data_IF_474148685881
#
_entry.id   IF_474148685881
#
_cell.length_a   1.000
_cell.length_b   1.000
_cell.length_c   1.000
_cell.angle_alpha   90.00
_cell.angle_beta   90.00
_cell.angle_gamma   90.00
#
_symmetry.space_group_name_H-M   'P 1'
#
loop_
_entity.id
_entity.type
_entity.pdbx_description
1 polymer ?
#
# COMPACT_ATOMS: atom_id res chain seq x y z
N UNK A 1 5.50 -2.31 15.33
CA UNK A 1 7.04 -2.89 15.87
C UNK A 1 7.81 -1.69 15.39
N UNK A 2 8.51 -1.50 14.63
CA UNK A 2 9.87 -0.39 14.23
C UNK A 2 9.76 0.86 15.70
N UNK A 3 8.43 1.58 15.58
CA UNK A 3 8.15 3.12 16.19
C UNK A 3 8.19 2.06 17.63
N UNK A 4 7.69 1.02 18.05
CA UNK A 4 7.66 0.56 19.40
C UNK A 4 9.23 0.37 20.21
N UNK A 5 9.72 -0.36 19.12
CA UNK A 5 11.47 -0.88 19.53
C UNK A 5 12.21 1.01 19.43
N UNK A 6 12.06 1.62 18.84
CA UNK A 6 12.31 2.89 18.79
C UNK A 6 12.25 3.86 19.74
N UNK A 7 11.20 3.66 20.47
CA UNK A 7 10.65 4.44 21.43
C UNK A 7 11.36 4.16 22.87
N UNK A 8 11.58 2.64 22.81
CA UNK A 8 12.04 2.09 24.05
C UNK A 8 13.71 2.17 24.34
N UNK A 9 14.75 2.32 22.87
CA UNK A 9 15.89 2.36 22.92
C UNK A 9 16.07 4.33 22.69
N UNK A 10 14.88 5.09 22.60
CA UNK A 10 15.09 6.45 22.98
C UNK A 10 14.73 7.35 21.52
N UNK A 11 15.34 6.41 20.28
CA UNK A 11 14.85 6.79 19.18
C UNK A 11 13.11 7.38 18.86
N UNK A 12 13.41 8.27 18.02
CA UNK A 12 11.97 8.49 17.23
C UNK A 12 11.93 8.30 15.90
N UNK A 13 10.90 7.48 15.56
CA UNK A 13 11.14 6.93 13.97
C UNK A 13 9.55 7.49 13.25
N UNK A 14 9.72 8.42 12.10
CA UNK A 14 8.70 8.43 11.43
C UNK A 14 7.51 7.65 11.40
N UNK A 15 6.42 8.09 10.52
CA UNK A 15 5.49 6.95 10.87
C UNK A 15 5.77 6.54 9.14
N UNK A 16 5.04 5.64 9.12
CA UNK A 16 5.36 4.77 7.54
C UNK A 16 3.94 5.01 6.75
N UNK A 17 2.76 4.75 7.39
CA UNK A 17 1.82 4.55 6.74
C UNK A 17 0.55 5.19 7.67
N UNK A 18 -0.38 6.62 6.90
CA UNK A 18 -1.03 7.44 7.66
C UNK A 18 -2.02 6.64 6.56
N UNK A 19 -3.65 6.10 6.58
CA UNK A 19 -4.53 5.46 5.61
C UNK A 19 -4.23 5.86 4.35
N UNK A 20 -3.59 5.28 4.03
CA UNK A 20 -3.50 5.24 2.68
C UNK A 20 -4.49 4.85 1.54
N UNK A 21 -5.35 4.09 2.23
CA UNK A 21 -6.53 3.59 0.93
C UNK A 21 -7.88 4.19 0.64
N UNK A 22 -7.82 5.33 1.89
CA UNK A 22 -9.05 6.60 2.04
C UNK A 22 -8.06 7.68 1.16
N UNK A 23 -7.41 7.66 0.28
CA UNK A 23 -6.84 8.41 -0.53
C UNK A 23 -7.63 9.01 -1.44
N UNK A 24 -7.68 10.29 -1.92
CA UNK A 24 -8.82 10.50 -3.15
C UNK A 24 -7.83 10.41 -4.71
N UNK A 25 -6.32 10.57 -4.36
CA UNK A 25 -5.60 10.61 -5.95
C UNK A 25 -4.30 9.64 -5.45
N UNK A 26 -3.67 9.24 -6.26
CA UNK A 26 -2.10 8.43 -6.54
C UNK A 26 -1.16 9.34 -5.66
N UNK A 27 -1.47 10.30 -6.32
CA UNK A 27 -0.34 11.13 -5.63
C UNK A 27 -0.39 11.15 -3.33
N UNK A 28 -2.02 11.31 -3.58
CA UNK A 28 -1.77 11.52 -2.06
C UNK A 28 -1.98 10.05 -1.65
N UNK A 29 -2.13 8.78 -2.00
CA UNK A 29 -1.60 7.59 -2.13
C UNK A 29 -0.04 7.18 -1.26
N UNK A 30 0.81 7.78 -2.06
CA UNK A 30 1.89 7.88 -2.57
C UNK A 30 2.80 8.77 -0.97
N UNK A 31 1.98 9.57 -0.66
CA UNK A 31 2.22 10.40 0.49
C UNK A 31 1.99 9.97 2.06
N UNK A 32 1.14 8.55 2.04
CA UNK A 32 0.37 8.29 2.90
C UNK A 32 0.98 6.46 2.98
N UNK A 33 1.57 6.38 1.82
CA UNK A 33 2.24 4.56 1.89
C UNK A 33 3.60 4.86 1.72
N UNK A 34 4.13 4.08 2.61
CA UNK A 34 6.08 3.64 3.16
C UNK A 34 6.61 5.44 3.15
N UNK A 35 6.03 6.26 4.25
CA UNK A 35 6.35 7.74 4.10
C UNK A 35 8.03 7.77 4.00
N UNK A 36 8.30 6.73 4.74
CA UNK A 36 9.90 7.07 4.97
C UNK A 36 11.06 6.79 3.89
N UNK A 37 10.46 6.28 2.58
CA UNK A 37 10.77 5.57 1.74
C UNK A 37 10.62 6.84 0.82
N UNK A 38 9.17 7.44 0.38
CA UNK A 38 8.98 8.25 -0.26
C UNK A 38 9.88 9.44 0.08
N UNK A 39 10.20 9.65 1.74
CA UNK A 39 10.76 10.51 1.99
C UNK A 39 12.37 10.90 1.28
N UNK A 40 12.89 9.57 1.32
CA UNK A 40 14.24 9.23 0.92
C UNK A 40 14.76 9.22 -0.44
N UNK A 41 13.52 9.33 -1.17
CA UNK A 41 13.92 8.87 -2.46
C UNK A 41 13.85 10.43 -2.81
N UNK A 42 13.00 11.17 -2.21
CA UNK A 42 12.29 13.12 -2.84
C UNK A 42 13.82 13.78 -2.16
N UNK A 43 14.36 12.97 -0.94
CA UNK A 43 15.32 13.85 -0.77
C UNK A 43 16.84 13.54 -1.25
N UNK A 44 16.68 12.15 -1.41
CA UNK A 44 18.50 11.94 -2.08
C UNK A 44 18.19 11.61 -3.60
N UNK A 45 17.28 11.65 -4.22
CA UNK A 45 16.71 11.04 -5.73
C UNK A 45 16.55 12.62 -6.08
N UNK A 46 14.87 12.86 -6.19
CA UNK A 46 14.09 13.86 -6.75
C UNK A 46 14.87 15.35 -6.53
N UNK A 47 15.00 15.74 -5.18
CA UNK A 47 15.62 17.39 -5.14
C UNK A 47 16.87 17.38 -5.81
N UNK A 48 18.32 16.71 -5.83
CA UNK A 48 19.40 16.68 -6.71
C UNK A 48 19.25 16.50 -8.25
N UNK A 49 18.31 16.18 -8.50
CA UNK A 49 17.40 15.82 -9.81
C UNK A 49 17.09 17.50 -10.34
N UNK A 50 17.13 18.12 -9.52
CA UNK A 50 16.49 19.63 -10.01
C UNK A 50 14.93 19.97 -9.47
N UNK A 51 14.40 18.76 -8.78
CA UNK A 51 12.71 18.38 -8.60
C UNK A 51 11.94 18.84 -9.25
N UNK A 52 11.08 19.85 -8.71
CA UNK A 52 10.30 20.89 -9.42
C UNK A 52 10.08 22.03 -9.95
N UNK A 53 12.02 22.60 -9.84
CA UNK A 53 12.44 23.93 -10.06
C UNK A 53 12.38 24.11 -11.43
N UNK A 54 12.55 23.56 -12.67
CA UNK A 54 12.78 23.63 -13.94
C UNK A 54 11.33 23.30 -14.47
N UNK A 55 11.39 23.27 -15.87
CA UNK A 55 10.27 23.51 -16.92
C UNK A 55 9.45 22.04 -16.73
N UNK A 56 8.47 22.04 -16.97
CA UNK A 56 7.36 20.41 -17.20
C UNK A 56 8.07 19.44 -17.70
N UNK A 57 8.63 19.59 -18.30
CA UNK A 57 9.38 18.50 -19.05
C UNK A 57 10.26 17.77 -18.65
N UNK A 58 11.12 18.80 -17.76
CA UNK A 58 11.74 18.15 -16.74
C UNK A 58 11.46 17.37 -15.47
N UNK A 59 10.68 18.22 -14.94
CA UNK A 59 9.41 18.20 -13.93
C UNK A 59 9.27 16.17 -14.13
N UNK A 60 8.22 16.04 -15.10
CA UNK A 60 7.63 14.76 -15.63
C UNK A 60 9.07 13.95 -15.82
N UNK A 61 10.25 14.18 -16.42
CA UNK A 61 11.40 13.10 -16.18
C UNK A 61 11.83 12.94 -14.95
N UNK A 62 11.98 14.04 -14.07
CA UNK A 62 12.61 13.41 -12.63
C UNK A 62 11.39 12.60 -11.68
N UNK A 63 10.19 12.34 -11.86
CA UNK A 63 8.94 11.58 -11.71
C UNK A 63 9.51 10.53 -12.31
N UNK A 64 9.43 10.21 -13.44
CA UNK A 64 9.26 9.09 -14.40
C UNK A 64 10.97 8.42 -13.63
N UNK A 65 11.97 9.25 -13.88
CA UNK A 65 13.22 8.62 -13.52
C UNK A 65 13.18 8.07 -11.58
N UNK A 66 12.54 8.91 -10.67
CA UNK A 66 12.89 8.49 -9.13
C UNK A 66 11.60 7.23 -9.21
N UNK A 67 10.57 7.14 -10.02
CA UNK A 67 9.36 6.13 -9.80
C UNK A 67 10.15 4.56 -10.64
N UNK A 68 10.68 4.91 -11.59
CA UNK A 68 11.66 3.66 -11.92
C UNK A 68 12.48 3.26 -10.92
N UNK A 69 13.65 3.97 -10.79
CA UNK A 69 14.52 3.57 -9.73
C UNK A 69 13.89 2.94 -7.98
N UNK A 70 12.65 3.99 -7.78
CA UNK A 70 11.41 2.83 -6.61
C UNK A 70 11.45 1.85 -6.88
N UNK A 71 11.40 1.31 -8.56
CA UNK A 71 11.20 -0.23 -8.77
C UNK A 71 12.49 -0.98 -8.72
N UNK A 72 13.21 -0.15 -9.25
CA UNK A 72 14.83 -1.31 -9.26
C UNK A 72 14.71 -1.52 -7.95
N UNK A 73 14.61 -0.97 -6.43
CA UNK A 73 14.87 -0.86 -5.36
C UNK A 73 14.02 -2.22 -4.80
N UNK A 74 12.81 -2.50 -5.81
CA UNK A 74 12.34 -3.37 -4.74
C UNK A 74 12.54 -5.18 -5.66
N UNK A 75 13.68 -4.51 -6.75
CA UNK A 75 14.07 -6.72 -7.63
C UNK A 75 14.10 -5.96 -8.57
N UNK A 76 15.20 -7.14 -9.08
CA UNK A 76 15.48 -6.77 -10.38
C UNK A 76 14.93 -7.48 -11.26
N UNK A 77 13.13 -7.96 -11.30
CA UNK A 77 12.71 -8.49 -12.00
C UNK A 77 11.56 -7.48 -12.76
N UNK A 78 12.03 -7.91 -14.26
CA UNK A 78 10.85 -6.23 -14.93
C UNK A 78 8.79 -5.93 -14.96
N UNK A 79 8.91 -6.55 -13.62
CA UNK A 79 7.43 -6.77 -13.22
C UNK A 79 7.48 -5.26 -11.87
N UNK A 80 8.70 -5.07 -11.86
CA UNK A 80 8.98 -3.84 -10.67
C UNK A 80 9.40 -2.82 -11.25
N UNK A 81 9.85 -2.89 -12.67
CA UNK A 81 10.23 -1.96 -13.31
C UNK A 81 9.34 -0.86 -13.55
N UNK A 82 7.76 -2.08 -14.55
CA UNK A 82 6.83 -1.96 -15.11
C UNK A 82 5.60 -0.99 -14.08
N UNK A 83 6.11 -1.43 -12.81
CA UNK A 83 5.28 -1.30 -11.51
C UNK A 83 5.79 0.42 -11.36
N UNK A 84 6.86 0.29 -11.29
CA UNK A 84 7.63 1.53 -11.58
C UNK A 84 6.88 2.93 -12.63
N UNK A 85 7.02 2.61 -13.65
CA UNK A 85 6.57 3.49 -14.82
C UNK A 85 5.19 3.42 -14.61
N UNK A 86 4.50 2.95 -14.15
CA UNK A 86 3.13 2.52 -14.11
C UNK A 86 2.35 3.79 -13.34
N UNK A 87 3.38 4.21 -11.68
CA UNK A 87 2.63 4.50 -11.37
C UNK A 87 3.80 6.48 -11.21
N UNK A 88 4.72 6.29 -11.93
CA UNK A 88 5.57 7.23 -12.68
C UNK A 88 4.59 8.15 -13.70
N UNK A 89 3.94 7.76 -14.47
CA UNK A 89 2.80 7.46 -15.60
C UNK A 89 1.83 8.50 -14.84
N UNK A 90 1.45 8.28 -13.98
CA UNK A 90 0.19 8.24 -13.15
C UNK A 90 0.10 9.25 -12.00
N UNK A 91 1.30 10.17 -11.72
CA UNK A 91 1.65 10.92 -11.16
C UNK A 91 1.76 12.13 -12.08
N UNK A 92 3.08 11.54 -12.57
CA UNK A 92 3.09 12.76 -13.79
C UNK A 92 1.86 13.35 -14.74
N UNK A 93 0.78 12.64 -15.02
CA UNK A 93 -0.19 13.05 -15.85
C UNK A 93 -1.19 13.85 -14.47
N UNK A 94 -1.35 13.38 -13.19
CA UNK A 94 -2.19 13.97 -12.20
C UNK A 94 -1.15 15.43 -12.01
N UNK A 95 0.03 15.68 -11.56
CA UNK A 95 0.70 16.97 -11.62
C UNK A 95 0.35 17.41 -12.74
N UNK A 96 0.46 17.16 -13.80
CA UNK A 96 0.34 17.96 -14.79
C UNK A 96 -1.15 17.88 -15.30
N UNK A 97 -1.69 17.42 -16.81
CA UNK A 97 -3.07 17.93 -17.43
C UNK A 97 -3.85 17.19 -16.48
N UNK A 98 -3.85 16.02 -15.56
CA UNK A 98 -5.22 15.62 -14.69
C UNK A 98 -5.63 16.57 -13.32
N UNK A 99 -4.71 17.48 -12.94
CA UNK A 99 -4.65 18.25 -11.20
C UNK A 99 -6.30 18.93 -11.47
N UNK A 100 -6.57 19.88 -12.57
CA UNK A 100 -7.82 20.11 -12.58
C UNK A 100 -9.14 19.41 -12.22
N UNK A 101 -8.87 18.45 -13.36
CA UNK A 101 -10.18 17.32 -13.15
C UNK A 101 -10.18 16.53 -11.71
N UNK A 102 -8.93 15.94 -10.99
CA UNK A 102 -8.83 15.28 -9.93
C UNK A 102 -9.77 16.38 -8.42
N UNK A 103 -9.15 17.65 -8.82
CA UNK A 103 -9.95 18.63 -7.73
C UNK A 103 -11.93 18.50 -7.94
N UNK A 104 -12.37 17.96 -9.17
CA UNK A 104 -13.68 18.37 -9.63
C UNK A 104 -14.47 16.99 -9.30
N UNK A 105 -13.33 15.87 -8.83
CA UNK A 105 -14.21 14.25 -8.68
C UNK A 105 -14.46 14.24 -7.04
N UNK A 106 -15.86 13.79 -7.37
CA UNK A 106 -16.71 13.62 -5.71
C UNK A 106 -15.53 12.94 -4.87
N UNK A 107 -15.51 13.06 -3.35
CA UNK A 107 -14.39 12.48 -2.65
C UNK A 107 -14.82 10.95 -3.03
N UNK A 108 -16.32 10.38 -2.60
CA UNK A 108 -16.25 8.74 -2.81
C UNK A 108 -15.67 7.99 -4.06
N UNK A 109 -15.77 8.27 -5.49
CA UNK A 109 -15.21 8.19 -6.63
C UNK A 109 -13.89 8.53 -6.45
N UNK A 110 -13.03 9.66 -6.30
CA UNK A 110 -11.78 9.66 -6.06
C UNK A 110 -11.05 8.41 -5.36
N UNK A 111 -11.53 7.99 -3.94
CA UNK A 111 -11.10 7.17 -3.20
C UNK A 111 -11.50 5.96 -4.16
N UNK A 112 -12.46 5.45 -4.32
CA UNK A 112 -13.02 4.54 -5.54
C UNK A 112 -11.56 4.33 -6.97
N UNK A 113 -11.85 5.28 -7.43
CA UNK A 113 -10.84 5.21 -8.83
C UNK A 113 -9.41 4.91 -8.27
N UNK A 114 -8.89 5.77 -7.51
CA UNK A 114 -7.60 5.78 -6.51
C UNK A 114 -7.42 3.90 -6.04
N UNK A 115 -8.12 3.57 -5.33
CA UNK A 115 -7.79 2.31 -4.81
C UNK A 115 -8.11 0.91 -6.13
N UNK A 116 -8.69 1.31 -7.20
CA UNK A 116 -9.04 0.67 -8.30
C UNK A 116 -7.13 0.61 -9.01
N UNK A 117 -6.45 2.05 -8.83
CA UNK A 117 -5.31 2.30 -9.96
C UNK A 117 -4.37 1.44 -9.14
N UNK A 118 -4.80 1.56 -7.14
CA UNK A 118 -3.73 1.03 -6.19
C UNK A 118 -3.89 -0.45 -6.43
N UNK A 119 -5.19 -1.09 -6.78
CA UNK A 119 -5.25 -2.54 -6.92
C UNK A 119 -4.26 -3.61 -8.12
N UNK A 120 -4.45 -2.54 -9.06
CA UNK A 120 -3.73 -2.79 -10.55
C UNK A 120 -2.41 -2.74 -10.18
N UNK A 121 -1.37 -1.55 -9.78
CA UNK A 121 -0.16 -1.34 -9.34
C UNK A 121 0.06 -3.01 -8.31
N UNK A 122 -0.67 -2.60 -7.09
CA UNK A 122 -0.71 -4.38 -6.52
C UNK A 122 -0.66 -5.90 -7.28
N UNK A 123 -1.41 -6.00 -8.31
CA UNK A 123 -1.46 -6.89 -9.18
C UNK A 123 -0.21 -6.98 -10.07
N UNK A 124 0.86 -5.80 -10.35
CA UNK A 124 1.89 -5.93 -11.16
C UNK A 124 3.19 -6.03 -10.36
N UNK A 125 2.94 -5.56 -8.87
CA UNK A 125 4.16 -5.87 -7.89
C UNK A 125 4.13 -7.33 -7.51
N UNK A 126 3.19 -8.14 -7.56
CA UNK A 126 2.86 -9.10 -6.54
C UNK A 126 3.44 -10.25 -7.33
N UNK A 127 3.17 -10.29 -8.72
CA UNK A 127 4.26 -11.71 -9.40
C UNK A 127 5.57 -11.30 -9.66
N UNK A 128 6.20 -12.16 -9.24
CA UNK A 128 7.89 -12.41 -10.27
C UNK A 128 7.85 -12.40 -11.68
N UNK A 129 6.71 -13.45 -12.44
CA UNK A 129 6.97 -13.50 -13.71
C UNK A 129 5.92 -12.94 -14.60
N UNK A 130 6.59 -12.73 -15.83
CA UNK A 130 5.78 -11.58 -16.85
C UNK A 130 4.33 -12.36 -17.25
N UNK A 131 4.41 -13.53 -17.61
CA UNK A 131 3.54 -14.55 -17.80
C UNK A 131 2.33 -14.70 -16.84
N UNK A 132 2.79 -14.91 -15.63
CA UNK A 132 1.89 -14.24 -14.75
C UNK A 132 1.02 -13.20 -14.22
N UNK A 133 1.55 -11.93 -14.54
CA UNK A 133 1.83 -10.45 -14.32
C UNK A 133 0.34 -10.78 -15.27
N UNK A 134 0.71 -10.69 -17.25
CA UNK A 134 -0.20 -11.23 -17.51
C UNK A 134 -1.62 -11.23 -17.51
N UNK A 135 -1.37 -12.97 -17.19
CA UNK A 135 -2.93 -13.63 -16.91
C UNK A 135 -3.36 -12.56 -15.99
N UNK A 136 -2.64 -12.10 -14.71
CA UNK A 136 -3.72 -11.59 -13.54
C UNK A 136 -4.54 -10.22 -13.89
N UNK A 137 -3.45 -9.53 -15.06
CA UNK A 137 -4.75 -8.24 -15.66
C UNK A 137 -5.16 -8.77 -16.41
N UNK A 138 -5.03 -9.59 -17.07
CA UNK A 138 -6.20 -9.86 -18.29
C UNK A 138 -7.54 -10.35 -17.35
N UNK A 139 -7.28 -11.24 -16.26
CA UNK A 139 -8.30 -11.94 -15.49
C UNK A 139 -8.92 -10.81 -14.80
N UNK A 140 -8.52 -9.38 -14.08
CA UNK A 140 -8.76 -8.23 -13.53
C UNK A 140 -10.08 -7.39 -14.79
N UNK A 141 -9.59 -8.39 -15.69
CA UNK A 141 -10.33 -7.68 -17.48
C UNK A 141 -11.30 -8.56 -17.66
N UNK A 142 -11.48 -9.67 -17.13
CA UNK A 142 -12.48 -10.78 -17.27
C UNK A 142 -12.00 -11.25 -18.63
N UNK A 143 -10.80 -11.64 -18.86
CA UNK A 143 -10.24 -11.91 -19.98
C UNK A 143 -9.65 -13.35 -19.76
N UNK A 144 -9.09 -13.98 -20.69
CA UNK A 144 -8.25 -15.03 -20.63
C UNK A 144 -7.66 -15.27 -21.72
N UNK A 145 -6.36 -15.68 -21.70
CA UNK A 145 -5.35 -16.08 -22.65
C UNK A 145 -5.29 -17.34 -22.72
N UNK A 146 -6.23 -18.52 -23.92
CA UNK A 146 -6.11 -19.84 -24.26
C UNK A 146 -6.26 -19.95 -25.47
N UNK A 147 -5.45 -21.38 -26.08
CA UNK A 147 -5.42 -21.45 -27.59
C UNK A 147 -4.99 -20.50 -28.42
N UNK A 148 -3.90 -19.80 -27.95
CA UNK A 148 -3.42 -18.61 -29.28
C UNK A 148 -3.96 -17.55 -29.02
N UNK A 149 -5.54 -17.57 -28.42
CA UNK A 149 -6.25 -15.96 -28.52
C UNK A 149 -6.58 -15.41 -26.92
N UNK A 150 -6.92 -14.96 -26.94
CA UNK A 150 -7.55 -13.66 -25.67
C UNK A 150 -8.90 -13.72 -25.80
N UNK A 151 -9.63 -14.46 -24.73
CA UNK A 151 -11.17 -14.48 -25.02
C UNK A 151 -11.70 -14.01 -23.78
N UNK A 152 -13.41 -13.55 -23.88
CA UNK A 152 -13.99 -13.32 -22.07
C UNK A 152 -13.74 -14.71 -21.45
N UNK A 153 -13.56 -14.25 -20.65
CA UNK A 153 -13.58 -15.75 -19.27
C UNK A 153 -15.09 -15.38 -18.78
N UNK A 154 -15.42 -16.33 -18.25
CA UNK A 154 -16.60 -15.90 -16.98
C UNK A 154 -15.76 -15.46 -15.95
N UNK A 155 -16.52 -14.52 -15.00
CA UNK A 155 -15.69 -13.39 -13.95
C UNK A 155 -16.04 -14.82 -12.64
N UNK A 156 -16.54 -15.56 -12.52
CA UNK A 156 -16.78 -16.54 -11.87
C UNK A 156 -16.87 -17.84 -12.16
N UNK A 157 -16.37 -18.59 -11.65
CA UNK A 157 -15.71 -20.17 -11.34
C UNK A 157 -16.16 -20.82 -9.59
N UNK A 158 -16.14 -22.29 -9.83
CA UNK A 158 -16.41 -22.89 -8.76
C UNK A 158 -15.20 -22.95 -7.72
N UNK A 159 -13.86 -22.58 -8.45
CA UNK A 159 -12.82 -22.11 -7.37
C UNK A 159 -12.72 -20.37 -7.06
N UNK A 160 -13.25 -19.81 -8.11
CA UNK A 160 -13.41 -18.19 -7.34
C UNK A 160 -14.74 -18.19 -6.44
N UNK A 161 -15.74 -18.95 -6.47
CA UNK A 161 -16.75 -18.94 -5.40
C UNK A 161 -15.84 -19.36 -4.17
N UNK A 162 -15.32 -20.64 -4.01
CA UNK A 162 -14.43 -21.47 -2.82
C UNK A 162 -13.50 -20.00 -2.18
N UNK A 163 -13.14 -19.99 -3.06
CA UNK A 163 -11.83 -18.92 -2.50
C UNK A 163 -12.62 -17.56 -1.67
N UNK A 164 -13.62 -16.78 -2.46
CA UNK A 164 -14.23 -16.34 -1.50
C UNK A 164 -14.85 -16.34 -0.24
N UNK A 165 -15.65 -17.43 -0.63
CA UNK A 165 -16.52 -18.20 0.82
C UNK A 165 -15.53 -18.25 2.09
N UNK A 166 -14.10 -19.15 1.53
CA UNK A 166 -12.87 -19.06 2.36
C UNK A 166 -12.41 -18.06 2.80
N UNK A 167 -12.17 -16.87 2.35
CA UNK A 167 -11.16 -16.33 2.81
C UNK A 167 -12.40 -14.82 2.52
N UNK A 168 -13.24 -14.67 2.41
CA UNK A 168 -13.99 -12.73 2.28
C UNK A 168 -13.99 -12.24 3.80
N UNK A 169 -13.70 -13.02 5.08
CA UNK A 169 -13.90 -12.33 6.48
C UNK A 169 -12.40 -11.55 6.72
N UNK A 170 -11.18 -12.01 5.69
CA UNK A 170 -9.99 -11.66 6.17
C UNK A 170 -9.96 -9.71 5.55
N UNK A 171 -10.58 -9.91 4.26
CA UNK A 171 -10.34 -8.19 3.47
C UNK A 171 -11.20 -7.59 3.87
N UNK A 172 -12.77 -8.11 4.17
CA UNK A 172 -12.86 -7.32 5.46
C UNK A 172 -13.22 -6.75 6.38
N UNK A 173 -12.24 -7.69 7.25
CA UNK A 173 -11.46 -7.35 8.65
C UNK A 173 -10.55 -6.16 8.47
N UNK A 174 -9.76 -6.35 7.13
CA UNK A 174 -8.70 -5.45 6.47
C UNK A 174 -9.24 -4.24 6.15
N UNK A 175 -10.21 -4.03 5.22
CA UNK A 175 -10.74 -3.15 5.01
C UNK A 175 -11.26 -1.99 6.19
N UNK A 176 -11.76 -3.01 7.21
CA UNK A 176 -12.28 -2.05 8.51
C UNK A 176 -11.16 -1.56 8.85
N UNK A 177 -10.29 -1.88 9.14
CA UNK A 177 -9.13 -1.94 9.70
C UNK A 177 -8.25 -0.27 9.50
N UNK A 178 -7.76 -0.44 8.17
CA UNK A 178 -7.42 0.93 7.04
C UNK A 178 -8.53 1.91 7.25
N UNK A 179 -9.10 2.24 7.93
CA UNK A 179 -10.24 3.18 8.27
C UNK A 179 -9.50 3.98 9.63
N UNK A 180 -10.06 5.00 9.60
CA UNK A 180 -8.82 6.18 10.86
C UNK A 180 -9.65 5.48 11.99
N UNK A 181 -10.53 4.40 12.28
CA UNK A 181 -11.40 3.90 13.58
C UNK A 181 -10.56 4.83 14.85
N UNK A 182 -8.98 4.69 15.03
CA UNK A 182 -8.69 5.17 16.39
C UNK A 182 -8.71 6.36 16.47
N UNK A 183 -8.43 7.47 15.62
CA UNK A 183 -8.50 8.66 15.90
C UNK A 183 -9.91 9.15 15.64
N UNK A 184 -11.21 8.41 14.98
CA UNK A 184 -12.06 8.77 15.36
C UNK A 184 -12.87 8.36 16.57
N UNK A 185 -12.14 7.10 17.39
CA UNK A 185 -12.90 6.58 18.20
C UNK A 185 -12.09 7.74 19.56
N UNK A 186 -11.23 8.05 19.26
CA UNK A 186 -10.28 8.98 20.14
C UNK A 186 -10.86 10.51 20.57
N UNK A 187 -11.71 10.91 19.58
CA UNK A 187 -12.52 12.04 19.00
C UNK A 187 -13.69 12.09 20.20
N UNK A 188 -14.17 11.21 19.80
CA UNK A 188 -15.62 10.95 20.91
C UNK A 188 -15.15 10.25 22.14
N UNK A 189 -14.41 9.97 22.87
CA UNK A 189 -13.52 9.49 24.32
C UNK A 189 -13.50 10.89 24.70
N UNK A 190 -12.57 12.20 24.24
CA UNK A 190 -11.83 13.10 24.42
C UNK A 190 -12.78 13.61 25.82
N UNK A 191 -13.68 13.76 25.79
CA UNK A 191 -14.96 14.12 26.84
C UNK A 191 -15.55 13.19 27.68
N UNK A 192 -15.05 12.32 27.70
CA UNK A 192 -15.57 10.82 28.51
C UNK A 192 -14.77 10.50 28.98
N UNK A 193 -14.08 10.98 29.92
CA UNK A 193 -12.48 10.54 31.17
C UNK A 193 -13.10 9.02 31.75
N UNK A 194 -14.05 8.84 32.11
CA UNK A 194 -14.24 7.20 32.61
C UNK A 194 -14.26 5.95 31.67
N UNK A 195 -15.07 6.57 30.17
CA UNK A 195 -14.85 5.65 29.47
C UNK A 195 -13.00 5.46 28.56
N UNK A 196 -12.60 6.44 28.40
CA UNK A 196 -11.33 7.02 28.24
C UNK A 196 -10.23 5.82 29.08
N UNK A 197 -10.15 6.48 30.45
CA UNK A 197 -9.62 4.80 31.37
C UNK A 197 -10.01 3.38 30.92
N UNK A 198 -11.47 3.24 30.96
CA UNK A 198 -11.30 1.84 30.43
C UNK A 198 -10.97 1.83 29.32
N UNK A 199 -11.01 2.28 28.33
CA UNK A 199 -10.35 1.50 27.00
C UNK A 199 -8.99 2.20 27.42
N UNK A 200 -8.28 2.61 27.97
CA UNK A 200 -6.85 2.60 28.06
C UNK A 200 -6.31 1.17 28.73
N UNK A 201 -6.80 0.92 30.11
CA UNK A 201 -7.14 -0.43 31.03
C UNK A 201 -7.34 -1.62 30.32
N UNK A 202 -8.01 -1.90 29.13
CA UNK A 202 -8.34 -2.57 27.97
C UNK A 202 -7.49 -2.74 27.34
N UNK A 203 -7.15 -1.77 26.86
CA UNK A 203 -6.09 -2.11 25.59
C UNK A 203 -4.52 -2.06 25.99
N UNK A 204 -4.00 -1.90 27.67
CA UNK A 204 -3.08 -2.17 27.99
C UNK A 204 -2.76 -3.76 28.49
N UNK A 205 -4.29 -4.24 28.43
CA UNK A 205 -4.30 -5.60 29.16
C UNK A 205 -3.99 -6.40 27.95
N UNK A 206 -5.07 -5.85 26.70
CA UNK A 206 -4.88 -6.54 25.51
C UNK A 206 -2.93 -6.94 24.73
N UNK A 207 -2.95 -5.85 25.14
CA UNK A 207 -1.16 -5.73 24.46
C UNK A 207 -0.52 -6.66 25.41
N UNK A 208 -0.43 -6.72 26.91
CA UNK A 208 0.05 -7.86 27.76
C UNK A 208 -0.28 -9.04 27.43
N UNK A 209 -1.49 -9.56 27.31
CA UNK A 209 -1.98 -10.64 26.76
C UNK A 209 -0.84 -11.21 25.45
N UNK A 210 -1.38 -9.99 24.67
CA UNK A 210 -0.84 -10.25 22.98
C UNK A 210 0.69 -10.42 23.03
N UNK A 211 1.91 -9.62 23.94
CA UNK A 211 3.09 -9.96 24.19
C UNK A 211 3.36 -11.21 24.66
N UNK A 212 2.62 -11.59 26.08
CA UNK A 212 2.92 -13.27 26.67
C UNK A 212 2.82 -14.15 25.59
N UNK A 213 1.47 -14.16 24.91
CA UNK A 213 1.07 -15.06 23.65
C UNK A 213 2.02 -14.97 22.91
N UNK A 214 2.81 -13.71 22.52
CA UNK A 214 3.64 -13.55 21.50
C UNK A 214 5.44 -14.63 21.84
N UNK A 215 5.64 -14.54 23.22
CA UNK A 215 6.97 -15.11 23.96
C UNK A 215 6.68 -16.38 23.55
N UNK A 216 5.41 -16.56 24.24
CA UNK A 216 5.38 -18.31 24.35
C UNK A 216 5.28 -19.18 22.67
N UNK A 217 5.19 -18.24 21.87
CA UNK A 217 4.72 -18.59 20.67
C UNK A 217 6.43 -18.29 19.97
N UNK A 218 7.19 -17.80 20.20
CA UNK A 218 8.83 -18.02 20.20
C UNK A 218 9.29 -18.35 20.57
N UNK A 219 8.90 -19.25 21.71
CA UNK A 219 9.93 -20.34 22.93
C UNK A 219 9.62 -21.42 22.05
N UNK A 220 8.48 -21.76 21.82
CA UNK A 220 8.02 -23.13 21.24
C UNK A 220 8.15 -23.09 19.96
N UNK A 221 8.44 -22.09 18.92
CA UNK A 221 9.10 -22.14 17.90
C UNK A 221 10.51 -21.75 17.47
N UNK A 222 11.19 -22.80 18.30
CA UNK A 222 13.27 -22.90 18.12
C UNK A 222 13.81 -22.76 16.71
N UNK A 223 13.05 -22.92 15.46
CA UNK A 223 13.48 -22.79 14.19
C UNK A 223 12.78 -21.56 13.45
N UNK A 224 13.35 -20.62 13.25
CA UNK A 224 12.99 -19.18 12.74
C UNK A 224 14.43 -18.71 11.41
N UNK A 225 14.42 -19.12 10.45
CA UNK A 225 15.63 -18.94 10.10
C UNK A 225 15.74 -17.77 9.30
N UNK A 226 16.50 -17.16 9.14
CA UNK A 226 16.33 -15.22 8.69
C UNK A 226 16.09 -14.81 7.58
N UNK A 227 15.41 -13.96 7.75
CA UNK A 227 13.88 -13.98 6.26
C UNK A 227 14.87 -13.51 5.01
N UNK A 228 16.10 -12.90 5.09
CA UNK A 228 16.76 -13.02 4.00
C UNK A 228 17.68 -13.83 3.41
N UNK A 229 17.92 -14.99 3.38
CA UNK A 229 17.95 -16.32 2.82
C UNK A 229 17.07 -16.89 2.26
N UNK A 230 15.81 -16.14 1.90
CA UNK A 230 15.14 -17.19 1.46
C UNK A 230 14.85 -16.41 -0.22
N UNK A 231 15.35 -16.57 -1.04
CA UNK A 231 14.94 -15.73 -2.42
C UNK A 231 15.64 -17.08 -3.34
#
# INVERSE_FOLDING_TARGET
MAIGLGRILGFRYLENFNYPYIARSVSEFWRRWHISLGQFFREYVYFPLGGSRKDRHRTTFNLLFVWALTGFWHGASWNFLLWGFYYGILIALEHGVLKRAIKKIPRGVGILLTLIAVLFGWALFYQTDLTLCARQVLAMLGLAYGGGAVAFAPLMDSATLYTIRTYTVFPLIAAILCLPILPAADRLLRHRLRLQRTVHLVSTALLTIGVAVSIMNLVANSYQPFLYFRF
#
